data_IF_722684158725
#
_entry.id   IF_722684158725
#
_cell.length_a   1.000
_cell.length_b   1.000
_cell.length_c   1.000
_cell.angle_alpha   90.00
_cell.angle_beta   90.00
_cell.angle_gamma   90.00
#
_symmetry.space_group_name_H-M   'P 1'
#
loop_
_entity.id
_entity.type
_entity.pdbx_description
1 polymer ?
#
# COMPACT_ATOMS: atom_id res chain seq x y z
N UNK A 1 10.94 3.10 -14.20
CA UNK A 1 10.65 3.87 -12.66
C UNK A 1 9.47 4.26 -12.55
N UNK A 2 9.12 3.61 -11.70
CA UNK A 2 7.22 3.63 -11.13
C UNK A 2 7.15 4.91 -10.30
N UNK A 3 5.75 5.59 -10.22
CA UNK A 3 5.81 6.65 -9.96
C UNK A 3 6.36 6.63 -8.09
N UNK A 4 6.74 7.61 -7.97
CA UNK A 4 6.53 7.53 -6.27
C UNK A 4 4.69 7.65 -4.98
N UNK A 5 5.08 7.20 -4.44
CA UNK A 5 3.53 6.77 -3.68
C UNK A 5 3.77 7.75 -2.65
N UNK A 6 2.19 8.74 -3.13
CA UNK A 6 2.20 9.95 -1.67
C UNK A 6 1.01 9.81 -0.89
N UNK A 7 0.35 9.00 -0.94
CA UNK A 7 -0.79 8.60 -0.52
C UNK A 7 -0.72 6.89 -0.28
N UNK A 8 -0.90 7.08 0.99
CA UNK A 8 -1.44 5.21 1.40
C UNK A 8 -2.49 5.03 2.59
N UNK A 9 -3.26 4.06 2.11
CA UNK A 9 -4.58 3.64 3.05
C UNK A 9 -4.62 2.10 2.88
N UNK A 10 -4.10 1.39 4.76
CA UNK A 10 -4.68 0.50 4.97
C UNK A 10 -6.18 0.22 5.10
N UNK A 11 -6.68 -0.62 4.08
CA UNK A 11 -8.02 -1.55 4.01
C UNK A 11 -8.65 -2.85 4.62
N UNK A 12 -9.93 -3.16 5.03
CA UNK A 12 -9.62 -4.09 5.41
C UNK A 12 -9.52 -5.34 5.12
N UNK A 13 -9.17 -6.59 5.69
CA UNK A 13 -8.69 -7.86 4.10
C UNK A 13 -7.32 -7.70 3.91
N UNK A 14 -6.32 -6.78 4.45
CA UNK A 14 -5.20 -6.83 4.14
C UNK A 14 -5.04 -5.90 2.72
N UNK A 15 -5.69 -5.04 2.19
CA UNK A 15 -5.82 -4.39 1.22
C UNK A 15 -4.83 -2.98 1.42
N UNK A 16 -4.34 -2.60 0.36
CA UNK A 16 -3.59 -0.69 0.82
C UNK A 16 -4.30 -0.67 -1.34
N UNK A 17 -4.88 0.71 -0.85
CA UNK A 17 -5.18 1.41 -1.30
C UNK A 17 -4.07 2.77 -1.44
N UNK A 18 -3.23 2.67 -2.24
CA UNK A 18 -1.94 3.48 -2.88
C UNK A 18 -2.82 4.88 -3.82
N UNK A 19 -2.15 5.81 -4.08
CA UNK A 19 -2.04 7.23 -4.60
C UNK A 19 -0.55 7.65 -5.02
N UNK A 20 -0.34 7.35 -6.29
CA UNK A 20 1.04 7.84 -6.72
C UNK A 20 0.64 9.39 -7.49
N UNK A 21 1.75 9.97 -7.74
CA UNK A 21 1.87 11.21 -7.84
C UNK A 21 1.69 11.79 -9.17
N UNK A 22 1.22 10.90 -10.04
CA UNK A 22 0.37 10.65 -11.33
C UNK A 22 -0.94 10.84 -10.82
N UNK A 23 -1.57 10.93 -9.80
CA UNK A 23 -2.99 11.27 -9.26
C UNK A 23 -3.89 9.93 -9.30
N UNK A 24 -2.70 8.41 -10.19
CA UNK A 24 -3.85 7.63 -10.30
C UNK A 24 -4.12 6.35 -9.25
N UNK A 25 -4.75 5.94 -8.50
CA UNK A 25 -5.07 4.98 -7.46
C UNK A 25 -5.10 3.69 -7.85
N UNK A 26 -4.45 2.85 -7.00
CA UNK A 26 -4.35 1.49 -7.03
C UNK A 26 -4.56 0.67 -5.75
N UNK A 27 -5.16 -0.59 -5.69
CA UNK A 27 -5.36 -1.32 -4.66
C UNK A 27 -4.24 -2.48 -5.15
N UNK A 28 -3.82 -2.82 -3.80
CA UNK A 28 -2.98 -3.73 -3.57
C UNK A 28 -3.38 -4.92 -2.67
N UNK A 29 -3.48 -6.13 -2.51
CA UNK A 29 -3.38 -7.09 -2.04
C UNK A 29 -2.11 -7.54 -1.49
N UNK A 30 -2.04 -7.24 -0.07
CA UNK A 30 -0.95 -8.39 1.18
C UNK A 30 -1.00 -9.49 1.30
N UNK A 31 -2.64 -9.88 1.15
CA UNK A 31 -2.43 -11.76 1.71
C UNK A 31 -1.39 -12.51 1.22
N UNK A 32 -1.04 -12.79 0.17
CA UNK A 32 -0.19 -13.49 -0.86
C UNK A 32 1.27 -13.24 -0.29
N UNK A 33 1.46 -12.20 0.75
CA UNK A 33 2.98 -11.68 1.03
C UNK A 33 2.80 -11.82 2.64
N UNK A 34 1.71 -12.21 2.96
CA UNK A 34 1.59 -12.11 4.89
C UNK A 34 2.15 -13.66 5.18
N UNK A 35 2.52 -14.39 4.39
CA UNK A 35 2.66 -15.85 4.27
C UNK A 35 4.37 -15.72 4.46
N UNK A 36 5.19 -14.67 4.14
CA UNK A 36 6.71 -14.81 4.02
C UNK A 36 7.22 -13.87 5.59
N UNK A 37 8.18 -14.36 6.04
CA UNK A 37 8.91 -14.10 7.62
C UNK A 37 9.23 -12.46 7.42
N UNK A 38 9.34 -12.01 6.27
CA UNK A 38 9.65 -10.79 5.44
C UNK A 38 8.40 -9.82 6.48
N UNK A 39 7.04 -10.11 5.82
CA UNK A 39 5.65 -9.92 6.26
C UNK A 39 4.99 -10.41 6.95
N UNK A 40 5.15 -11.53 7.66
CA UNK A 40 4.69 -12.23 8.46
C UNK A 40 3.71 -11.28 9.56
N UNK A 41 5.11 -10.26 10.51
CA UNK A 41 4.71 -9.29 11.09
C UNK A 41 3.26 -8.44 11.23
N UNK A 42 3.12 -8.46 9.78
CA UNK A 42 1.92 -7.56 9.07
C UNK A 42 0.43 -8.72 9.21
N UNK A 43 0.68 -9.36 9.64
CA UNK A 43 -0.42 -10.34 10.30
C UNK A 43 -0.67 -10.06 11.16
N UNK A 44 0.16 -9.26 12.53
CA UNK A 44 -1.23 -8.22 13.29
C UNK A 44 -1.71 -7.03 12.50
N UNK A 45 -3.01 -6.68 12.69
CA UNK A 45 -3.69 -5.61 12.39
C UNK A 45 -3.25 -4.47 12.75
N UNK A 46 -2.58 -3.86 13.95
CA UNK A 46 -2.63 -2.79 14.18
C UNK A 46 -1.28 -2.53 13.47
N UNK A 47 -0.22 -3.32 13.58
CA UNK A 47 0.67 -3.21 12.66
C UNK A 47 0.50 -2.99 11.06
N UNK A 48 -0.07 -3.40 10.81
CA UNK A 48 -0.82 -3.21 9.17
C UNK A 48 -1.47 -2.03 9.13
N UNK A 49 -2.22 -1.47 9.81
CA UNK A 49 -3.01 0.04 10.03
C UNK A 49 -1.82 0.78 10.07
N UNK A 50 -0.57 0.87 10.41
CA UNK A 50 0.32 1.78 11.27
C UNK A 50 1.17 1.77 9.76
N UNK A 51 0.70 1.65 8.42
CA UNK A 51 1.43 1.97 7.29
C UNK A 51 1.51 3.45 6.83
N UNK A 52 2.54 3.97 6.42
CA UNK A 52 3.06 5.22 6.23
C UNK A 52 3.81 5.29 5.07
N UNK A 53 4.31 6.50 4.57
CA UNK A 53 5.36 6.83 3.43
C UNK A 53 6.53 7.10 3.93
N UNK A 54 7.72 6.93 3.15
CA UNK A 54 8.83 6.92 3.82
C UNK A 54 9.49 7.07 2.92
N UNK A 55 9.80 8.77 2.09
CA UNK A 55 10.44 8.86 0.76
C UNK A 55 10.40 8.10 -0.61
N UNK A 56 8.53 8.04 -0.27
CA UNK A 56 8.24 7.46 -1.40
C UNK A 56 7.72 6.10 -1.64
N UNK A 57 8.38 5.35 -0.73
CA UNK A 57 8.15 4.05 -0.10
C UNK A 57 6.76 3.89 1.00
N UNK A 58 6.42 2.88 1.11
CA UNK A 58 5.45 2.55 1.80
C UNK A 58 5.97 1.53 3.31
N UNK A 59 6.18 1.97 3.79
CA UNK A 59 6.30 1.12 5.43
C UNK A 59 6.11 1.37 6.46
N UNK A 60 6.22 0.51 7.09
CA UNK A 60 5.34 -0.08 8.30
C UNK A 60 6.59 0.24 9.65
N UNK A 61 7.66 -0.62 8.96
CA UNK A 61 8.82 -0.26 10.44
C UNK A 61 10.30 -0.15 9.49
N UNK A 62 11.10 -0.04 10.56
CA UNK A 62 12.56 0.44 9.24
C UNK A 62 13.14 -0.84 8.73
N UNK A 63 12.03 -1.97 8.89
CA UNK A 63 12.69 -3.15 8.53
C UNK A 63 11.78 -3.66 7.70
N UNK A 64 10.28 -3.26 7.32
CA UNK A 64 8.95 -3.55 6.78
C UNK A 64 8.89 -2.37 5.69
N UNK A 65 9.22 -2.45 4.45
CA UNK A 65 8.62 -1.80 3.33
C UNK A 65 8.67 -2.30 2.33
N UNK A 66 8.08 -1.60 1.39
CA UNK A 66 7.49 -2.28 0.04
C UNK A 66 7.68 -0.91 -1.26
N UNK A 67 8.83 -1.73 -1.84
CA UNK A 67 9.06 -0.30 -2.83
C UNK A 67 8.03 -0.44 -3.87
N UNK A 68 7.54 1.12 -4.37
CA UNK A 68 6.36 2.22 -5.39
C UNK A 68 6.61 0.96 -6.53
N UNK A 69 7.81 0.63 -7.37
CA UNK A 69 8.01 -0.44 -8.11
C UNK A 69 7.24 -1.54 -7.84
N UNK A 70 7.09 -2.57 -6.87
CA UNK A 70 6.03 -3.69 -6.41
C UNK A 70 4.48 -3.11 -6.80
N UNK A 71 4.57 -2.02 -5.83
CA UNK A 71 3.07 -1.61 -5.92
C UNK A 71 2.66 -1.36 -7.00
N UNK A 72 3.29 -0.52 -8.00
CA UNK A 72 2.60 -0.37 -9.20
C UNK A 72 2.67 -1.14 -10.29
N UNK A 73 3.30 -2.69 -9.98
CA UNK A 73 4.04 -3.80 -10.83
C UNK A 73 2.39 -4.89 -10.51
N UNK A 74 2.29 -4.96 -9.57
CA UNK A 74 1.47 -5.63 -8.57
C UNK A 74 -0.16 -5.63 -8.31
N UNK A 75 -0.10 -4.08 -8.16
CA UNK A 75 -1.58 -3.29 -7.80
C UNK A 75 -2.29 -3.61 -9.22
N UNK A 76 -3.96 -3.64 -8.56
CA UNK A 76 -4.71 -3.44 -9.92
C UNK A 76 -4.93 -1.83 -9.94
N UNK A 77 -5.31 -1.03 -10.56
CA UNK A 77 -5.91 -0.05 -11.03
C UNK A 77 -7.42 -0.39 -10.28
N UNK A 78 -7.54 1.23 -9.35
CA UNK A 78 -8.69 1.46 -8.77
C UNK A 78 -9.75 2.74 -9.58
N UNK A 79 -10.72 2.38 -9.97
CA UNK A 79 -11.87 3.49 -9.88
C UNK A 79 -12.56 3.73 -8.88
N UNK A 80 -11.30 4.00 -7.87
CA UNK A 80 -11.79 5.13 -6.42
C UNK A 80 -11.79 6.30 -6.61
N UNK A 81 -12.80 6.90 -8.04
CA UNK A 81 -13.19 8.30 -8.58
C UNK A 81 -13.94 8.77 -7.47
N UNK A 82 -13.46 9.59 -6.62
CA UNK A 82 -14.51 10.77 -5.64
C UNK A 82 -15.83 10.19 -5.24
N UNK A 83 -16.32 9.79 -4.81
CA UNK A 83 -17.98 10.12 -4.64
C UNK A 83 -18.03 10.56 -2.74
N UNK A 84 -16.91 11.73 -3.17
CA UNK A 84 -16.91 12.72 -1.82
C UNK A 84 -17.31 14.05 -2.38
N UNK A 85 -19.31 13.95 -2.50
CA UNK A 85 -19.72 15.44 -2.55
C UNK A 85 -21.04 14.89 -1.46
N UNK A 86 -20.44 15.85 -0.63
CA UNK A 86 -21.61 16.44 0.74
C UNK A 86 -20.58 17.56 1.03
#
# INVERSE_FOLDING_TARGET
>A
MSPDAIHVIALPGYWLAVTFVTGERRLFDMKPYLGFPAFEALQDEDLFRAVRIVHGVVTWTDEIDLSPDTLYLKSAPSEDTRRDTA
#
